data_IF_795487964543
#
_entry.id   IF_795487964543
#
_cell.length_a   1.000
_cell.length_b   1.000
_cell.length_c   1.000
_cell.angle_alpha   90.00
_cell.angle_beta   90.00
_cell.angle_gamma   90.00
#
_symmetry.space_group_name_H-M   'P 1'
#
loop_
_entity.id
_entity.type
_entity.pdbx_description
1 polymer ?
#
# COMPACT_ATOMS: atom_id res chain seq x y z
N UNK A 1 91.87 -64.12 91.38
CA UNK A 1 92.30 -63.63 89.86
C UNK A 1 91.22 -63.54 89.50
N UNK A 2 90.79 -64.66 89.02
CA UNK A 2 90.00 -64.58 87.45
C UNK A 2 89.02 -64.82 87.99
N UNK A 3 88.27 -64.63 89.27
CA UNK A 3 86.87 -64.28 89.53
C UNK A 3 86.45 -62.94 89.13
N UNK A 4 87.57 -62.10 89.71
CA UNK A 4 87.25 -60.79 89.67
C UNK A 4 87.02 -60.03 88.61
N UNK A 5 88.18 -60.68 87.62
CA UNK A 5 88.02 -60.06 86.05
C UNK A 5 86.44 -60.41 85.70
N UNK A 6 86.62 -61.86 85.79
CA UNK A 6 84.98 -62.07 85.36
C UNK A 6 83.76 -61.57 86.11
N UNK A 7 84.14 -61.52 86.78
CA UNK A 7 83.01 -60.11 87.22
C UNK A 7 82.84 -58.62 86.74
N UNK A 8 84.20 -58.37 86.22
CA UNK A 8 84.12 -57.26 85.70
C UNK A 8 83.73 -56.80 84.50
N UNK A 9 83.88 -58.37 83.65
CA UNK A 9 83.62 -58.42 82.15
C UNK A 9 82.29 -58.35 82.62
N UNK A 10 81.79 -59.15 83.41
CA UNK A 10 80.00 -58.88 82.99
C UNK A 10 78.97 -57.57 83.80
N UNK A 11 80.39 -57.09 84.45
CA UNK A 11 79.11 -55.58 84.72
C UNK A 11 79.51 -55.07 83.69
N UNK A 12 80.27 -54.86 83.15
CA UNK A 12 80.67 -54.08 81.29
C UNK A 12 79.86 -54.42 80.60
N UNK A 13 79.49 -55.62 80.77
CA UNK A 13 78.53 -56.28 79.70
C UNK A 13 77.09 -55.70 79.93
N UNK A 14 77.21 -55.86 81.11
CA UNK A 14 75.80 -55.41 81.31
C UNK A 14 75.67 -54.04 81.31
N UNK A 15 76.65 -53.04 81.78
CA UNK A 15 76.71 -51.66 80.99
C UNK A 15 76.30 -51.61 79.91
N UNK A 16 77.04 -52.21 78.76
CA UNK A 16 76.90 -52.56 77.61
C UNK A 16 75.58 -52.63 76.96
N UNK A 17 74.52 -53.23 77.53
CA UNK A 17 73.21 -54.08 77.25
C UNK A 17 72.29 -52.43 77.56
N UNK A 18 72.43 -51.99 78.50
CA UNK A 18 71.47 -50.91 79.34
C UNK A 18 72.04 -49.87 78.15
N UNK A 19 73.21 -49.47 78.07
CA UNK A 19 73.38 -48.19 76.49
C UNK A 19 72.65 -49.18 75.41
N UNK A 20 72.64 -50.50 75.13
CA UNK A 20 72.36 -51.10 73.95
C UNK A 20 70.06 -50.66 74.22
N UNK A 21 70.21 -50.91 74.89
CA UNK A 21 68.84 -51.06 74.90
C UNK A 21 67.81 -49.49 75.21
N UNK A 22 68.96 -48.98 75.87
CA UNK A 22 68.48 -47.37 75.68
C UNK A 22 68.20 -46.60 74.24
N UNK A 23 69.26 -46.68 73.45
CA UNK A 23 69.55 -46.42 71.70
C UNK A 23 68.50 -47.80 71.27
N UNK A 24 67.79 -49.11 71.72
CA UNK A 24 67.04 -49.29 71.00
C UNK A 24 65.85 -48.80 71.00
N UNK A 25 65.60 -47.54 72.47
CA UNK A 25 64.34 -47.66 72.35
C UNK A 25 63.94 -45.86 71.95
N UNK A 26 65.18 -45.37 72.38
CA UNK A 26 65.11 -44.41 71.06
C UNK A 26 64.80 -44.30 69.54
N UNK A 27 65.52 -45.00 69.04
CA UNK A 27 65.36 -45.48 67.35
C UNK A 27 63.95 -45.30 67.54
N UNK A 28 63.75 -46.57 67.95
CA UNK A 28 61.88 -46.88 68.12
C UNK A 28 60.88 -45.76 68.33
N UNK A 29 61.51 -44.79 69.46
CA UNK A 29 60.67 -43.52 69.31
C UNK A 29 60.36 -42.90 68.06
N UNK A 30 61.95 -42.62 67.45
CA UNK A 30 62.09 -42.11 66.17
C UNK A 30 61.64 -42.55 64.77
N UNK A 31 61.34 -43.59 64.98
CA UNK A 31 60.92 -44.70 63.99
C UNK A 31 59.11 -44.60 64.10
N UNK A 32 58.43 -44.31 65.57
CA UNK A 32 57.53 -43.92 65.41
C UNK A 32 57.04 -42.73 65.05
N UNK A 33 57.57 -41.90 65.44
CA UNK A 33 58.14 -40.11 64.92
C UNK A 33 57.96 -40.00 63.74
N UNK A 34 59.07 -40.36 62.90
CA UNK A 34 58.68 -40.74 61.17
C UNK A 34 57.54 -41.14 60.70
N UNK A 35 57.47 -42.51 61.13
CA UNK A 35 55.96 -43.10 60.60
C UNK A 35 54.67 -42.15 60.53
N UNK A 36 54.58 -41.84 61.82
CA UNK A 36 53.34 -40.45 61.97
C UNK A 36 53.32 -39.38 61.40
N UNK A 37 54.17 -38.79 61.16
CA UNK A 37 54.76 -37.98 60.29
C UNK A 37 54.36 -38.21 58.90
N UNK A 38 55.30 -39.37 58.11
CA UNK A 38 54.70 -40.10 56.89
C UNK A 38 53.48 -39.98 56.50
N UNK A 39 52.52 -40.53 57.85
CA UNK A 39 51.06 -41.17 57.34
C UNK A 39 50.32 -39.41 57.40
N UNK A 40 50.95 -38.50 58.13
CA UNK A 40 50.42 -37.30 58.31
C UNK A 40 50.41 -36.67 56.92
N UNK A 41 51.96 -37.06 56.57
CA UNK A 41 52.00 -36.25 55.03
C UNK A 41 50.87 -36.42 54.26
N UNK A 42 50.89 -38.04 54.10
CA UNK A 42 50.58 -39.25 52.89
C UNK A 42 48.66 -38.69 52.99
N UNK A 43 48.20 -38.23 54.08
CA UNK A 43 47.16 -38.11 54.01
C UNK A 43 46.62 -36.23 53.85
N UNK A 44 47.54 -35.38 54.09
CA UNK A 44 47.48 -34.09 53.39
C UNK A 44 47.72 -33.96 51.93
N UNK A 45 48.71 -35.13 51.25
CA UNK A 45 48.58 -34.96 49.25
C UNK A 45 47.71 -35.84 49.23
N UNK A 46 46.86 -36.55 49.77
CA UNK A 46 45.66 -37.29 49.19
C UNK A 46 44.40 -36.09 49.08
N UNK A 47 44.26 -35.01 50.65
CA UNK A 47 43.59 -34.28 50.22
C UNK A 47 43.43 -33.26 49.40
N UNK A 48 45.01 -32.77 48.46
CA UNK A 48 45.51 -32.14 47.84
C UNK A 48 44.79 -32.37 46.50
N UNK A 49 45.46 -33.63 46.35
CA UNK A 49 44.80 -34.23 45.19
C UNK A 49 43.47 -34.66 45.00
N UNK A 50 42.96 -34.84 46.18
CA UNK A 50 41.12 -34.73 45.64
C UNK A 50 40.84 -32.98 45.27
N UNK A 51 41.15 -32.89 46.26
CA UNK A 51 41.28 -31.19 45.75
C UNK A 51 41.30 -30.79 44.66
N UNK A 52 42.00 -31.19 44.36
CA UNK A 52 42.71 -30.72 42.50
C UNK A 52 41.92 -31.35 41.86
N UNK A 53 41.78 -32.12 41.65
CA UNK A 53 40.72 -33.15 40.84
C UNK A 53 39.09 -32.78 40.99
N UNK A 54 38.60 -32.53 42.11
CA UNK A 54 37.64 -31.61 42.00
C UNK A 54 37.18 -30.01 41.19
N UNK A 55 38.48 -30.00 41.55
CA UNK A 55 38.60 -28.32 40.96
C UNK A 55 38.82 -28.48 39.54
N UNK A 56 39.88 -29.21 38.83
CA UNK A 56 39.67 -29.52 37.39
C UNK A 56 38.56 -30.38 36.84
N UNK A 57 37.55 -30.79 37.92
CA UNK A 57 36.19 -31.54 37.17
C UNK A 57 35.27 -30.11 37.37
N UNK A 58 34.97 -29.09 38.37
CA UNK A 58 34.46 -28.35 37.86
C UNK A 58 35.25 -27.04 36.57
N UNK A 59 36.30 -27.26 36.38
CA UNK A 59 36.74 -26.06 35.41
C UNK A 59 36.31 -26.73 33.99
N UNK A 60 36.61 -28.20 34.34
CA UNK A 60 36.22 -29.13 32.90
C UNK A 60 34.66 -28.65 32.28
N UNK A 61 33.58 -28.95 33.63
CA UNK A 61 32.00 -28.84 33.53
C UNK A 61 31.62 -26.71 32.97
N UNK A 62 32.89 -26.11 33.57
CA UNK A 62 32.25 -24.71 33.59
C UNK A 62 32.91 -24.66 31.47
N UNK A 63 34.02 -25.19 31.67
CA UNK A 63 34.55 -24.75 29.86
C UNK A 63 33.31 -25.64 29.12
N UNK A 64 33.23 -26.56 29.15
CA UNK A 64 32.21 -27.66 28.59
C UNK A 64 30.57 -26.24 28.50
N UNK A 65 30.18 -25.84 29.33
CA UNK A 65 28.90 -24.73 29.37
C UNK A 65 29.05 -23.78 28.64
N UNK A 66 30.18 -23.39 28.96
CA UNK A 66 30.58 -21.93 27.86
C UNK A 66 31.05 -22.57 26.36
N UNK A 67 31.41 -23.55 26.33
CA UNK A 67 31.29 -23.47 24.97
C UNK A 67 30.01 -24.11 24.22
N UNK A 68 29.24 -24.57 24.75
CA UNK A 68 27.53 -24.94 24.46
C UNK A 68 27.00 -23.49 24.16
N UNK A 69 27.04 -22.48 25.23
CA UNK A 69 27.16 -20.91 25.25
C UNK A 69 27.54 -20.30 23.93
N UNK A 70 28.43 -20.78 23.86
CA UNK A 70 29.34 -19.68 22.86
C UNK A 70 28.69 -20.15 21.43
N UNK A 71 28.44 -21.32 21.03
CA UNK A 71 27.73 -22.26 20.00
C UNK A 71 26.48 -21.93 19.66
N UNK A 72 25.87 -21.88 20.74
CA UNK A 72 24.46 -21.01 20.56
C UNK A 72 24.47 -19.95 20.73
N UNK A 73 25.33 -19.14 20.97
CA UNK A 73 25.18 -17.27 20.75
C UNK A 73 25.85 -17.38 19.04
N UNK A 74 26.91 -18.07 18.61
CA UNK A 74 27.16 -18.39 17.51
C UNK A 74 26.22 -18.56 16.42
N UNK A 75 25.15 -19.30 16.63
CA UNK A 75 24.54 -19.91 15.72
C UNK A 75 23.33 -18.59 15.69
N UNK A 76 22.90 -18.23 16.41
CA UNK A 76 21.76 -16.97 16.81
C UNK A 76 22.30 -15.54 15.80
N UNK A 77 23.37 -15.69 16.23
CA UNK A 77 24.21 -14.23 15.63
C UNK A 77 24.30 -14.62 13.89
N UNK A 78 25.00 -15.70 13.56
CA UNK A 78 24.37 -16.35 12.01
C UNK A 78 22.90 -16.27 11.48
N UNK A 79 22.09 -16.86 12.24
CA UNK A 79 20.47 -16.37 11.92
C UNK A 79 20.34 -15.24 12.00
N UNK A 80 20.27 -14.20 12.68
CA UNK A 80 20.41 -12.53 12.78
C UNK A 80 21.15 -11.88 11.73
N UNK A 81 22.30 -12.16 11.00
CA UNK A 81 23.29 -11.70 9.87
C UNK A 81 22.40 -12.32 8.64
N UNK A 82 22.02 -13.46 8.58
CA UNK A 82 20.69 -14.13 7.28
C UNK A 82 19.83 -13.01 7.23
N UNK A 83 18.74 -12.97 8.64
CA UNK A 83 17.90 -12.41 8.05
C UNK A 83 18.24 -10.79 8.02
N UNK A 84 19.27 -10.00 8.39
CA UNK A 84 19.58 -9.09 8.32
C UNK A 84 19.73 -8.50 6.43
N UNK A 85 20.47 -9.72 5.80
CA UNK A 85 20.58 -9.60 4.62
C UNK A 85 18.98 -10.02 3.74
N UNK A 86 17.91 -11.02 4.30
CA UNK A 86 16.98 -10.59 3.46
C UNK A 86 16.47 -9.36 3.69
N UNK A 87 16.14 -8.68 4.65
CA UNK A 87 15.55 -7.16 5.01
C UNK A 87 16.08 -6.62 3.90
N UNK A 88 17.56 -6.38 3.86
CA UNK A 88 18.21 -5.42 3.00
C UNK A 88 17.16 -5.68 1.37
N UNK A 89 17.71 -7.22 1.10
CA UNK A 89 17.03 -7.27 -0.12
C UNK A 89 15.47 -6.76 -0.35
N UNK A 90 14.35 -6.77 0.85
CA UNK A 90 12.98 -6.56 0.38
C UNK A 90 13.20 -5.17 0.73
N UNK A 91 13.96 -4.44 1.49
CA UNK A 91 13.97 -2.97 1.55
C UNK A 91 14.40 -2.73 -0.18
N UNK A 92 15.43 -3.20 -0.88
CA UNK A 92 15.74 -2.71 -2.05
C UNK A 92 14.65 -2.70 -3.16
N UNK A 93 13.42 -4.39 -2.78
CA UNK A 93 12.65 -4.20 -3.71
C UNK A 93 11.47 -3.43 -3.56
N UNK A 94 11.08 -3.09 -2.41
CA UNK A 94 10.56 -1.94 -1.94
C UNK A 94 10.83 -0.64 -2.67
N UNK A 95 12.00 -0.51 -2.73
CA UNK A 95 11.96 0.98 -3.36
C UNK A 95 12.24 1.07 -4.51
N UNK A 96 12.03 -0.30 -5.01
CA UNK A 96 12.05 -0.55 -7.15
C UNK A 96 10.66 -0.18 -6.97
N UNK A 97 9.71 -0.70 -5.89
CA UNK A 97 8.53 -0.83 -6.18
C UNK A 97 7.85 0.66 -6.03
N UNK A 98 8.30 1.72 -5.07
CA UNK A 98 8.13 3.20 -4.94
C UNK A 98 8.35 3.79 -5.85
N UNK A 99 9.73 3.90 -6.94
CA UNK A 99 9.62 4.52 -8.35
C UNK A 99 8.49 3.71 -9.51
N UNK A 100 8.13 2.47 -9.25
CA UNK A 100 7.58 2.17 -10.37
C UNK A 100 6.04 2.82 -10.09
N UNK A 101 5.84 2.75 -9.00
CA UNK A 101 4.89 3.73 -8.44
C UNK A 101 4.74 5.01 -8.36
N UNK A 102 5.34 6.05 -8.56
CA UNK A 102 5.68 7.01 -8.89
C UNK A 102 5.67 7.36 -10.45
N UNK A 103 6.47 6.60 -10.94
CA UNK A 103 6.30 6.50 -12.94
C UNK A 103 4.85 6.21 -13.11
N UNK A 104 4.18 5.63 -12.49
CA UNK A 104 2.66 4.91 -12.93
C UNK A 104 1.78 6.02 -12.54
N UNK A 105 1.91 7.07 -11.58
CA UNK A 105 1.36 7.94 -10.76
C UNK A 105 0.87 9.36 -12.18
N UNK A 106 2.78 9.52 -12.40
CA UNK A 106 2.87 10.43 -13.33
C UNK A 106 1.89 10.12 -14.57
N UNK A 107 2.39 9.10 -15.06
CA UNK A 107 1.46 7.98 -16.03
C UNK A 107 0.11 8.61 -15.90
N UNK A 108 -0.64 8.29 -15.60
CA UNK A 108 -2.24 8.33 -14.93
C UNK A 108 -2.59 9.51 -14.87
N UNK A 109 -1.61 10.74 -14.46
CA UNK A 109 -1.63 12.22 -14.55
C UNK A 109 -1.81 12.43 -15.94
N UNK A 110 -0.63 11.98 -16.93
CA UNK A 110 -0.83 12.36 -18.42
C UNK A 110 -2.01 11.78 -19.05
N UNK A 111 -2.59 10.44 -18.97
CA UNK A 111 -3.43 9.85 -19.62
C UNK A 111 -4.99 10.81 -19.20
N UNK A 112 -5.00 10.70 -17.86
CA UNK A 112 -6.17 11.70 -17.32
C UNK A 112 -5.90 13.34 -17.99
N UNK A 113 -5.05 13.76 -18.10
CA UNK A 113 -4.92 15.50 -18.69
C UNK A 113 -5.42 15.37 -19.75
N UNK A 114 -5.17 14.20 -21.40
CA UNK A 114 -5.29 14.01 -22.30
C UNK A 114 -6.92 13.60 -22.13
N UNK A 115 -7.49 12.86 -21.65
CA UNK A 115 -8.93 12.76 -21.56
C UNK A 115 -9.55 13.55 -21.46
N UNK A 116 -9.25 14.67 -20.07
CA UNK A 116 -9.81 16.18 -19.91
C UNK A 116 -9.51 16.83 -21.60
N UNK A 117 -8.00 17.01 -22.31
CA UNK A 117 -8.24 18.11 -23.48
C UNK A 117 -9.05 17.27 -24.69
N UNK A 118 -9.06 15.73 -24.66
CA UNK A 118 -10.36 14.95 -25.30
C UNK A 118 -11.90 15.28 -25.92
N UNK A 119 -12.15 15.10 -23.90
CA UNK A 119 -13.73 15.63 -24.20
C UNK A 119 -13.50 17.21 -24.36
N UNK A 120 -12.66 17.83 -24.21
CA UNK A 120 -12.92 19.30 -24.34
C UNK A 120 -12.95 19.53 -25.53
N UNK A 121 -12.10 18.95 -26.50
CA UNK A 121 -11.89 18.88 -28.24
C UNK A 121 -13.72 18.63 -28.73
N UNK A 122 -13.72 17.30 -28.32
CA UNK A 122 -15.54 16.69 -28.66
C UNK A 122 -16.15 17.57 -28.25
N UNK A 123 -16.52 18.29 -26.81
CA UNK A 123 -17.43 19.69 -26.39
C UNK A 123 -17.52 20.49 -27.55
N UNK A 124 -15.72 21.12 -28.14
CA UNK A 124 -15.98 22.36 -28.94
C UNK A 124 -16.79 21.69 -30.33
N UNK A 125 -15.94 20.72 -30.45
CA UNK A 125 -16.39 20.58 -32.36
C UNK A 125 -18.23 19.81 -32.22
N UNK A 126 -19.16 19.49 -30.89
CA UNK A 126 -20.22 19.46 -30.85
C UNK A 126 -20.89 20.45 -30.97
N UNK A 127 -20.69 21.73 -30.21
CA UNK A 127 -20.69 22.65 -29.81
C UNK A 127 -20.74 23.34 -31.40
N UNK A 128 -19.79 23.70 -32.11
CA UNK A 128 -19.41 24.10 -33.48
C UNK A 128 -20.29 23.24 -34.61
N UNK A 129 -20.32 21.95 -34.38
CA UNK A 129 -21.71 21.43 -35.27
C UNK A 129 -22.83 21.71 -34.81
N UNK A 130 -23.44 22.21 -33.61
CA UNK A 130 -24.93 22.72 -33.19
C UNK A 130 -24.94 23.96 -33.54
N UNK A 131 -23.88 25.19 -34.15
CA UNK A 131 -23.83 26.33 -34.42
C UNK A 131 -23.99 26.32 -35.71
N UNK A 132 -23.47 25.95 -36.56
CA UNK A 132 -23.59 25.43 -38.21
C UNK A 132 -24.53 24.81 -38.16
N UNK A 133 -25.16 23.73 -38.00
CA UNK A 133 -26.49 23.37 -37.80
C UNK A 133 -27.50 24.77 -37.81
N UNK A 134 -27.94 25.37 -36.71
CA UNK A 134 -28.55 26.54 -36.32
C UNK A 134 -28.24 27.33 -37.53
N UNK A 135 -27.00 28.05 -37.81
CA UNK A 135 -26.60 28.95 -38.72
C UNK A 135 -27.25 28.38 -40.13
N UNK A 136 -27.32 27.30 -40.36
CA UNK A 136 -28.14 26.59 -41.44
C UNK A 136 -29.07 26.89 -42.10
N UNK A 137 -29.74 26.97 -40.64
CA UNK A 137 -31.35 26.63 -40.66
C UNK A 137 -32.02 28.42 -40.88
N UNK A 138 -31.44 28.85 -40.80
CA UNK A 138 -31.71 30.42 -41.01
C UNK A 138 -31.33 31.27 -41.82
N UNK A 139 -30.22 30.83 -42.81
CA UNK A 139 -29.72 31.45 -43.35
C UNK A 139 -30.17 31.28 -44.90
N UNK A 140 -30.81 29.92 -45.42
CA UNK A 140 -31.20 29.77 -46.58
C UNK A 140 -32.70 30.04 -47.25
N UNK A 141 -32.83 30.71 -45.74
CA UNK A 141 -34.63 30.89 -45.69
C UNK A 141 -34.79 32.41 -45.94
N UNK A 142 -34.19 33.32 -45.87
CA UNK A 142 -34.86 34.68 -46.43
C UNK A 142 -34.69 34.91 -47.73
N UNK A 143 -33.81 34.61 -48.51
CA UNK A 143 -33.73 35.29 -49.56
C UNK A 143 -35.07 34.21 -50.72
N UNK A 144 -34.96 32.94 -50.35
CA UNK A 144 -35.84 32.02 -51.03
C UNK A 144 -37.16 32.24 -50.70
N UNK A 145 -37.56 32.63 -49.35
CA UNK A 145 -39.23 32.77 -49.01
C UNK A 145 -39.60 33.94 -49.49
N UNK A 146 -38.58 35.29 -49.43
CA UNK A 146 -38.41 36.56 -49.80
C UNK A 146 -39.19 36.74 -51.31
N UNK A 147 -38.21 35.42 -52.06
CA UNK A 147 -38.96 35.15 -53.64
C UNK A 147 -40.03 34.80 -54.05
N UNK A 148 -40.22 33.30 -52.94
CA UNK A 148 -41.53 32.68 -52.99
C UNK A 148 -43.11 33.64 -52.85
N UNK A 149 -42.77 34.78 -51.96
CA UNK A 149 -43.76 35.45 -51.28
C UNK A 149 -44.45 36.22 -52.12
N UNK A 150 -43.18 36.93 -52.90
CA UNK A 150 -42.95 38.02 -54.22
C UNK A 150 -43.92 37.67 -54.83
N UNK A 151 -43.67 35.89 -55.57
CA UNK A 151 -44.41 35.59 -56.61
C UNK A 151 -45.54 35.60 -56.43
N UNK A 152 -45.78 34.46 -55.21
CA UNK A 152 -47.18 35.05 -54.78
C UNK A 152 -47.97 35.63 -54.61
N UNK A 153 -47.65 37.09 -54.32
CA UNK A 153 -48.42 38.17 -54.76
C UNK A 153 -48.92 38.88 -55.51
N UNK A 154 -48.13 38.55 -56.37
CA UNK A 154 -48.24 38.84 -57.93
C UNK A 154 -49.28 38.01 -58.94
N UNK A 155 -49.67 37.24 -58.41
CA UNK A 155 -50.21 35.89 -58.54
C UNK A 155 -51.84 36.71 -58.44
N UNK A 156 -52.75 36.78 -59.61
CA UNK A 156 -54.40 37.32 -59.60
C UNK A 156 -54.92 36.13 -58.39
N UNK A 157 -55.86 36.75 -58.16
CA UNK A 157 -57.34 36.50 -56.94
C UNK A 157 -57.89 35.08 -57.78
N UNK A 158 -57.97 34.47 -57.92
CA UNK A 158 -58.76 33.14 -58.26
C UNK A 158 -57.89 32.16 -59.37
N UNK A 159 -56.76 32.68 -59.36
CA UNK A 159 -55.94 31.35 -60.14
C UNK A 159 -55.40 30.56 -59.67
N UNK A 160 -55.78 29.20 -59.62
CA UNK A 160 -55.41 27.87 -58.73
C UNK A 160 -53.73 28.57 -58.33
N UNK A 161 -53.07 28.59 -59.31
CA UNK A 161 -51.67 28.66 -59.03
C UNK A 161 -51.39 29.18 -57.97
N UNK A 162 -51.95 29.87 -57.34
CA UNK A 162 -51.90 30.89 -56.05
C UNK A 162 -52.17 30.43 -55.20
N UNK A 163 -52.63 28.90 -54.77
CA UNK A 163 -53.00 27.74 -53.62
C UNK A 163 -51.89 26.94 -53.84
N UNK A 164 -51.59 26.30 -54.97
CA UNK A 164 -50.13 26.12 -55.01
C UNK A 164 -49.35 26.07 -54.58
N UNK A 165 -49.18 27.91 -54.66
CA UNK A 165 -47.70 28.88 -54.37
C UNK A 165 -48.32 28.74 -52.83
N UNK A 166 -48.99 28.63 -52.14
CA UNK A 166 -49.44 29.25 -51.21
C UNK A 166 -49.12 27.64 -50.06
N UNK A 167 -49.38 26.23 -50.92
CA UNK A 167 -49.12 25.33 -50.16
C UNK A 167 -48.01 24.97 -50.46
N UNK A 168 -46.66 25.20 -51.59
CA UNK A 168 -45.54 24.97 -51.58
C UNK A 168 -44.55 26.27 -50.50
N UNK A 169 -44.91 27.19 -50.06
CA UNK A 169 -44.99 27.53 -48.70
C UNK A 169 -44.95 27.51 -47.63
N UNK A 170 -46.30 26.70 -46.87
CA UNK A 170 -46.42 26.04 -45.88
C UNK A 170 -45.69 25.12 -45.83
N UNK A 171 -45.37 24.18 -46.81
CA UNK A 171 -44.05 23.06 -47.25
C UNK A 171 -43.08 23.24 -46.55
N UNK A 172 -42.82 24.90 -47.47
CA UNK A 172 -41.27 25.70 -47.47
C UNK A 172 -40.89 25.97 -45.44
N UNK A 173 -41.82 26.48 -45.00
CA UNK A 173 -41.87 27.08 -43.83
C UNK A 173 -42.23 26.20 -42.67
N UNK A 174 -42.65 24.79 -43.09
CA UNK A 174 -43.48 24.04 -41.91
C UNK A 174 -44.34 24.30 -40.89
N UNK A 175 -45.22 25.05 -41.77
CA UNK A 175 -46.21 25.30 -40.62
C UNK A 175 -47.06 24.70 -40.22
N UNK A 176 -47.94 24.87 -38.77
CA UNK A 176 -48.65 24.14 -38.35
C UNK A 176 -50.01 24.34 -38.51
N UNK A 177 -50.95 23.21 -38.20
CA UNK A 177 -51.75 23.13 -38.76
C UNK A 177 -52.77 24.49 -38.29
N UNK A 178 -52.61 24.99 -37.29
CA UNK A 178 -53.05 26.43 -36.97
C UNK A 178 -52.98 27.62 -38.39
N UNK A 179 -51.94 27.53 -38.42
CA UNK A 179 -51.21 28.54 -39.60
C UNK A 179 -51.61 28.19 -41.01
N UNK A 180 -51.91 26.75 -41.50
CA UNK A 180 -52.45 26.26 -41.98
C UNK A 180 -53.83 26.68 -42.76
N UNK A 181 -54.42 26.93 -41.58
CA UNK A 181 -56.01 26.99 -41.57
C UNK A 181 -55.98 28.58 -41.76
N UNK A 182 -55.55 29.58 -41.03
CA UNK A 182 -55.32 30.95 -40.80
C UNK A 182 -55.17 31.44 -42.64
N UNK A 183 -54.57 30.51 -43.04
CA UNK A 183 -54.24 30.46 -44.51
C UNK A 183 -54.79 30.40 -45.57
N UNK A 184 -55.93 29.74 -45.16
CA UNK A 184 -56.70 28.92 -46.25
C UNK A 184 -56.64 27.90 -46.92
N UNK A 185 -55.33 27.15 -46.58
CA UNK A 185 -54.59 26.02 -47.04
C UNK A 185 -55.79 24.70 -46.73
N UNK A 186 -55.91 24.53 -45.02
CA UNK A 186 -56.88 23.62 -44.35
C UNK A 186 -58.40 23.85 -44.02
N UNK A 187 -58.70 23.63 -44.60
CA UNK A 187 -60.80 23.81 -44.14
C UNK A 187 -61.10 23.00 -43.11
N UNK A 188 -60.98 23.64 -42.00
CA UNK A 188 -61.50 22.32 -40.70
C UNK A 188 -63.06 22.82 -40.75
N UNK A 189 -63.93 21.82 -41.40
CA UNK A 189 -65.05 21.89 -41.84
C UNK A 189 -65.74 20.85 -39.67
N UNK A 190 -65.98 21.88 -38.87
CA UNK A 190 -66.60 21.40 -38.07
C UNK A 190 -68.03 22.22 -37.72
N UNK A 191 -68.98 21.54 -37.74
CA UNK A 191 -70.26 21.69 -38.42
C UNK A 191 -71.19 21.82 -37.06
N UNK A 192 -71.35 23.67 -36.94
CA UNK A 192 -72.37 24.16 -35.73
C UNK A 192 -72.35 25.95 -35.76
N UNK A 193 -73.82 25.64 -36.56
CA UNK A 193 -73.74 27.51 -36.56
C UNK A 193 -73.43 28.47 -37.58
N UNK A 194 -74.27 29.19 -37.74
CA UNK A 194 -73.62 30.28 -38.59
C UNK A 194 -73.19 31.99 -37.63
N UNK A 195 -71.97 32.08 -37.15
CA UNK A 195 -71.45 33.01 -36.93
C UNK A 195 -71.13 34.26 -37.88
N UNK A 196 -71.78 35.10 -37.87
CA UNK A 196 -71.71 36.25 -38.72
C UNK A 196 -69.80 36.31 -39.06
N UNK A 197 -69.73 36.97 -40.05
CA UNK A 197 -68.65 37.29 -41.45
C UNK A 197 -67.46 38.65 -40.01
N UNK A 198 -66.69 38.52 -38.84
CA UNK A 198 -66.59 39.40 -38.19
C UNK A 198 -65.13 39.92 -39.07
N UNK A 199 -65.15 41.01 -39.25
CA UNK A 199 -64.22 41.66 -40.38
C UNK A 199 -62.53 41.57 -39.78
N UNK A 200 -62.21 41.55 -40.44
CA UNK A 200 -60.82 41.37 -39.99
C UNK A 200 -60.08 42.62 -39.55
N UNK A 201 -60.68 43.53 -39.42
CA UNK A 201 -59.99 44.86 -38.87
C UNK A 201 -60.52 44.53 -37.21
N UNK A 202 -61.73 44.08 -37.03
CA UNK A 202 -62.53 43.70 -35.65
C UNK A 202 -61.44 42.76 -35.15
N UNK A 203 -61.20 41.81 -35.37
CA UNK A 203 -59.84 41.08 -34.79
C UNK A 203 -58.69 41.97 -34.60
N UNK A 204 -58.21 42.30 -35.15
CA UNK A 204 -56.77 43.14 -35.81
C UNK A 204 -56.97 44.13 -34.45
N UNK A 205 -58.17 44.26 -34.34
CA UNK A 205 -58.78 45.96 -33.11
C UNK A 205 -58.51 44.95 -31.75
N UNK A 206 -59.29 43.63 -31.75
CA UNK A 206 -59.47 42.70 -30.05
C UNK A 206 -58.08 42.15 -30.04
N UNK A 207 -56.95 42.22 -30.74
CA UNK A 207 -55.76 41.66 -30.36
C UNK A 207 -54.97 42.87 -30.54
N UNK A 208 -55.19 43.85 -30.68
CA UNK A 208 -54.38 45.31 -30.49
C UNK A 208 -54.69 45.57 -29.12
N UNK A 209 -55.77 45.83 -28.80
CA UNK A 209 -56.88 46.32 -27.21
C UNK A 209 -56.12 44.95 -26.24
N UNK A 210 -56.24 43.65 -26.74
CA UNK A 210 -55.65 42.70 -26.09
C UNK A 210 -54.30 42.50 -25.21
N UNK A 211 -53.44 42.67 -26.11
CA UNK A 211 -51.75 43.82 -26.67
C UNK A 211 -51.61 44.29 -25.37
N UNK A 212 -52.25 45.31 -25.96
CA UNK A 212 -52.31 46.79 -24.83
C UNK A 212 -52.83 46.99 -23.20
N UNK A 213 -53.93 45.65 -23.41
CA UNK A 213 -54.48 45.51 -21.49
C UNK A 213 -53.56 44.35 -20.72
N UNK A 214 -52.64 43.70 -21.78
CA UNK A 214 -51.19 43.11 -20.94
C UNK A 214 -50.14 44.17 -21.09
N UNK A 215 -50.30 45.20 -19.80
CA UNK A 215 -49.23 45.85 -19.03
C UNK A 215 -49.46 45.67 -17.36
#
# INVERSE_FOLDING_TARGET
MEIKSLNSVIEELKETVDIKQADLDNLKSQLEFTNTKSTQLQAQIQQLQTAHDTQVQKLNTSISNLTEEKEVVQASLQESAARIVELETSLEKIKVLEKEVETRQILLGKARHEAVILNEHLGKALGMLKQQSNSVDNTIDKELISNVLINFLQIPRGDTKKYEALQLLSSLLEWDESKRVASGLSHHQQSGEPRGRESFISLWTDFLERESTKK
#
